data_IF_323295620523
#
_entry.id   IF_323295620523
#
_cell.length_a   1.000
_cell.length_b   1.000
_cell.length_c   1.000
_cell.angle_alpha   90.00
_cell.angle_beta   90.00
_cell.angle_gamma   90.00
#
_symmetry.space_group_name_H-M   'P 1'
#
loop_
_entity.id
_entity.type
_entity.pdbx_description
1 polymer ?
#
# COMPACT_ATOMS: atom_id res chain seq x y z
N UNK A 1 12.91 -3.51 18.18
CA UNK A 1 12.66 -2.61 18.60
C UNK A 1 11.54 -2.23 16.97
N UNK A 2 10.13 -2.69 17.28
CA UNK A 2 9.37 -2.52 16.34
C UNK A 2 8.91 -0.97 16.71
N UNK A 3 9.66 -0.06 15.15
CA UNK A 3 9.26 1.00 14.74
C UNK A 3 7.64 1.10 13.91
N UNK A 4 7.01 1.96 15.17
CA UNK A 4 6.13 2.21 14.27
C UNK A 4 5.51 2.95 13.09
N UNK A 5 5.53 2.23 11.83
CA UNK A 5 6.23 2.64 10.50
C UNK A 5 4.32 3.53 10.20
N UNK A 6 4.73 4.45 9.62
CA UNK A 6 3.46 5.05 9.77
C UNK A 6 3.05 4.57 7.72
N UNK A 7 1.91 4.36 7.55
CA UNK A 7 1.71 3.33 5.99
C UNK A 7 2.39 4.53 4.88
N UNK A 8 1.87 5.63 4.85
CA UNK A 8 2.93 7.19 4.60
C UNK A 8 4.41 6.58 4.18
N UNK A 9 5.25 5.85 4.97
CA UNK A 9 6.43 6.04 4.98
C UNK A 9 6.77 4.70 4.76
N UNK A 10 6.00 3.97 4.64
CA UNK A 10 6.02 2.59 3.77
C UNK A 10 6.11 2.44 1.80
N UNK A 11 5.17 3.46 1.70
CA UNK A 11 4.76 3.96 0.34
C UNK A 11 5.99 3.88 -0.60
N UNK A 12 6.78 5.69 0.33
CA UNK A 12 7.83 5.97 0.23
C UNK A 12 9.26 4.97 0.08
N UNK A 13 9.16 4.39 0.70
CA UNK A 13 10.32 3.09 0.66
C UNK A 13 10.17 2.13 -0.35
N UNK A 14 8.52 1.19 -0.38
CA UNK A 14 8.63 0.53 -1.78
C UNK A 14 8.75 1.14 -3.09
N UNK A 15 8.34 2.47 -3.04
CA UNK A 15 8.35 3.53 -4.24
C UNK A 15 10.52 3.42 -4.89
N UNK A 16 10.84 3.65 -3.57
CA UNK A 16 12.15 4.08 -3.78
C UNK A 16 13.40 2.73 -4.08
N UNK A 17 12.61 1.69 -3.27
CA UNK A 17 13.36 -0.06 -3.95
C UNK A 17 12.97 -0.25 -5.29
N UNK A 18 11.71 -0.18 -5.80
CA UNK A 18 10.97 -0.35 -7.04
C UNK A 18 11.43 0.47 -8.25
N UNK A 19 12.45 1.51 -7.95
CA UNK A 19 12.84 2.07 -8.82
C UNK A 19 14.15 2.02 -9.00
N UNK A 20 14.80 1.39 -7.70
CA UNK A 20 15.94 0.60 -7.53
C UNK A 20 16.74 -0.18 -8.36
N UNK A 21 15.40 -1.15 -8.46
CA UNK A 21 15.25 -2.62 -8.76
C UNK A 21 15.19 -2.93 -10.42
N UNK A 22 13.89 -1.93 -11.21
CA UNK A 22 13.03 -1.77 -12.05
C UNK A 22 13.87 -0.62 -12.91
N UNK A 23 14.44 0.20 -12.39
CA UNK A 23 15.07 1.27 -13.14
C UNK A 23 16.43 0.80 -13.88
N UNK A 24 17.11 -0.35 -13.44
CA UNK A 24 18.33 -1.16 -14.09
C UNK A 24 17.54 -2.06 -15.68
N UNK A 25 16.05 -1.53 -15.52
CA UNK A 25 15.31 -2.93 -16.63
C UNK A 25 14.49 -1.74 -17.16
N UNK A 26 13.64 -0.47 -16.76
CA UNK A 26 13.20 0.50 -17.53
C UNK A 26 13.37 1.62 -17.10
N UNK A 27 13.70 2.66 -17.54
CA UNK A 27 13.92 4.04 -17.97
C UNK A 27 12.53 4.83 -17.51
N UNK A 28 11.02 3.79 -17.37
CA UNK A 28 10.24 4.57 -17.66
C UNK A 28 9.98 4.20 -15.43
N UNK A 29 10.08 5.67 -15.12
CA UNK A 29 9.93 5.77 -13.46
C UNK A 29 8.33 5.88 -13.28
N UNK A 30 7.83 6.34 -14.07
CA UNK A 30 6.42 6.90 -13.82
C UNK A 30 5.60 5.74 -14.09
N UNK A 31 6.07 4.28 -14.78
CA UNK A 31 5.28 2.78 -15.23
C UNK A 31 5.73 2.71 -13.57
N UNK A 32 6.97 2.41 -13.10
CA UNK A 32 7.41 1.53 -12.15
C UNK A 32 6.67 1.92 -10.79
N UNK A 33 6.39 3.22 -10.97
CA UNK A 33 5.98 4.14 -9.78
C UNK A 33 4.10 3.60 -9.55
N UNK A 34 3.59 3.78 -10.80
CA UNK A 34 1.95 3.47 -11.14
C UNK A 34 2.14 2.17 -10.28
N UNK A 35 2.40 1.42 -11.05
CA UNK A 35 2.51 -0.21 -11.48
C UNK A 35 3.01 -0.84 -9.92
N UNK A 36 3.70 0.04 -9.03
CA UNK A 36 3.52 -0.02 -7.26
C UNK A 36 2.85 0.24 -6.64
N UNK A 37 2.61 1.21 -7.47
CA UNK A 37 1.17 1.96 -6.16
C UNK A 37 -0.20 1.17 -6.07
N UNK A 38 -0.56 0.76 -7.88
CA UNK A 38 -1.39 -0.13 -7.79
C UNK A 38 -1.39 -1.28 -6.90
N UNK A 39 -0.40 -1.84 -7.20
CA UNK A 39 -0.06 -3.20 -6.34
C UNK A 39 -0.71 -3.27 -4.88
N UNK A 40 -0.04 -1.98 -4.04
CA UNK A 40 -0.24 -1.85 -2.78
C UNK A 40 -1.88 -1.29 -2.62
N UNK A 41 -2.34 -0.65 -3.76
CA UNK A 41 -3.43 -0.69 -3.35
C UNK A 41 -4.73 -2.08 -3.55
N UNK A 42 -4.53 -2.65 -4.18
CA UNK A 42 -4.63 -4.15 -4.28
C UNK A 42 -4.76 -4.67 -3.25
N UNK A 43 -3.15 -5.16 -2.26
CA UNK A 43 -2.85 -5.50 -1.41
C UNK A 43 -2.84 -4.92 -0.28
N UNK A 44 -2.99 -3.64 0.12
CA UNK A 44 -3.36 -3.01 0.87
C UNK A 44 -4.91 -2.58 1.62
N UNK A 45 -4.77 -1.34 0.84
CA UNK A 45 -5.87 -0.42 0.64
C UNK A 45 -7.36 -1.44 0.85
N UNK A 46 -7.69 -2.37 -0.53
CA UNK A 46 -8.87 -2.84 -0.74
C UNK A 46 -8.95 -3.91 0.32
N UNK A 47 -8.38 -4.89 0.95
CA UNK A 47 -8.26 -5.38 2.34
C UNK A 47 -8.54 -4.24 3.42
N UNK A 48 -8.05 -3.25 3.65
CA UNK A 48 -8.01 -2.92 4.65
C UNK A 48 -9.44 -2.18 4.53
N UNK A 49 -9.72 -1.38 3.38
CA UNK A 49 -11.67 -0.88 3.22
C UNK A 49 -12.98 -1.48 3.68
N UNK A 50 -12.25 -3.18 3.05
CA UNK A 50 -12.74 -4.07 3.77
C UNK A 50 -13.03 -4.01 4.80
N UNK A 51 -12.01 -4.43 5.42
CA UNK A 51 -11.92 -4.58 7.14
C UNK A 51 -12.37 -3.26 7.79
N UNK A 52 -12.23 -1.79 7.77
CA UNK A 52 -12.97 -0.73 7.83
C UNK A 52 -14.77 -0.99 7.73
N UNK A 53 -15.52 -1.41 6.29
CA UNK A 53 -16.86 -2.01 6.38
C UNK A 53 -17.55 -3.12 7.07
N UNK A 54 -16.67 -4.09 7.73
CA UNK A 54 -16.52 -5.36 8.09
C UNK A 54 -16.36 -4.75 9.79
N UNK A 55 -16.14 -4.26 10.46
CA UNK A 55 -15.93 -3.31 11.77
C UNK A 55 -17.09 -2.51 11.99
N UNK A 56 -17.38 -1.62 11.10
CA UNK A 56 -18.61 -0.44 11.27
C UNK A 56 -20.22 -1.88 11.24
N UNK A 57 -20.29 -2.90 10.35
CA UNK A 57 -21.36 -3.42 10.55
C UNK A 57 -21.27 -4.42 11.81
N UNK A 58 -20.16 -4.48 12.29
CA UNK A 58 -20.07 -5.49 13.56
C UNK A 58 -20.45 -4.34 14.95
N UNK A 59 -19.80 -3.24 14.68
CA UNK A 59 -20.22 -2.21 15.66
C UNK A 59 -21.37 -2.13 15.72
N UNK A 60 -22.96 -1.71 14.71
CA UNK A 60 -24.05 -1.57 14.61
C UNK A 60 -24.76 -2.91 15.01
N UNK A 61 -24.58 -4.15 15.51
CA UNK A 61 -24.86 -5.40 15.61
C UNK A 61 -25.00 -5.22 16.59
N UNK A 62 -24.29 -4.26 17.94
CA UNK A 62 -23.62 -4.61 19.43
C UNK A 62 -24.63 -3.01 19.87
N UNK A 63 -26.12 -3.22 19.61
CA UNK A 63 -26.91 -2.17 20.02
C UNK A 63 -27.95 -3.07 20.17
#
# INVERSE_FOLDING_TARGET
SIIPTIAITEIGVRGSVALFFFGLVSNNVVGILSATFVMWIINLVFPALIGMIFIFSLKFFRK
#
